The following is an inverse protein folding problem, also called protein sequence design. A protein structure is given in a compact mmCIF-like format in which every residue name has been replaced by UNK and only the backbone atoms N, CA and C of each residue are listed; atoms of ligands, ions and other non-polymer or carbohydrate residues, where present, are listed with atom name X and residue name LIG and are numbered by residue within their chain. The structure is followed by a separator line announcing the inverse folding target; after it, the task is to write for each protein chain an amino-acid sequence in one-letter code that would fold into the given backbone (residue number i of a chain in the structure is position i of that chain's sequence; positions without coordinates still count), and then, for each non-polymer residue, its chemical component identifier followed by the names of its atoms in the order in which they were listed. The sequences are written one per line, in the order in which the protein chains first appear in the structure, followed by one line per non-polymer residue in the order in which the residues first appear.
data_IF_676362575423
#
_entry.id   IF_676362575423
#
_cell.length_a   1.000
_cell.length_b   1.000
_cell.length_c   1.000
_cell.angle_alpha   90.00
_cell.angle_beta   90.00
_cell.angle_gamma   90.00
#
_symmetry.space_group_name_H-M   'P 1'
#
loop_
_entity.id
_entity.type
_entity.pdbx_description
1 polymer ?
#
# COMPACT_ATOMS: atom_id res chain seq x y z
N UNK A 1 -14.28 15.90 8.82
CA UNK A 1 -14.77 15.19 7.59
C UNK A 1 -14.16 13.45 7.52
N UNK A 2 -15.17 12.88 8.30
CA UNK A 2 -14.90 11.48 8.24
C UNK A 2 -14.81 11.54 6.11
N UNK A 3 -13.82 10.50 5.85
CA UNK A 3 -14.08 10.16 4.29
C UNK A 3 -14.43 8.50 4.26
N UNK A 4 -15.79 8.05 3.77
CA UNK A 4 -15.96 6.82 3.90
C UNK A 4 -15.56 6.27 2.44
N UNK A 5 -14.71 4.98 2.34
CA UNK A 5 -14.09 4.46 1.32
C UNK A 5 -14.94 3.22 1.73
N UNK A 6 -15.90 3.17 0.10
CA UNK A 6 -15.77 1.78 -0.54
C UNK A 6 -15.64 1.34 -1.66
N UNK A 7 -15.69 0.01 -2.15
CA UNK A 7 -15.50 -0.72 -3.04
C UNK A 7 -15.98 -0.05 -4.38
N UNK A 8 -15.28 0.52 -5.46
CA UNK A 8 -16.20 0.51 -6.38
C UNK A 8 -17.24 0.10 -7.09
N UNK A 9 -16.76 -1.57 -7.60
CA UNK A 9 -17.52 -2.55 -8.00
C UNK A 9 -18.62 -2.93 -7.36
N UNK A 10 -18.84 -3.39 -6.34
CA UNK A 10 -19.52 -3.98 -5.02
C UNK A 10 -20.24 -2.98 -4.04
N UNK A 11 -19.53 -1.99 -4.27
CA UNK A 11 -20.00 -0.37 -2.77
C UNK A 11 -19.76 -0.86 -1.41
N UNK A 12 -19.26 -2.25 -1.27
CA UNK A 12 -19.18 -2.20 0.05
C UNK A 12 -17.78 -1.80 1.17
N UNK A 13 -18.39 -1.36 2.05
CA UNK A 13 -17.21 -0.49 2.88
C UNK A 13 -16.11 -1.44 3.47
N UNK A 14 -15.17 -0.34 2.99
CA UNK A 14 -13.68 -0.99 3.22
C UNK A 14 -13.17 -0.85 4.74
N UNK A 15 -13.72 0.03 5.09
CA UNK A 15 -13.29 0.25 6.34
C UNK A 15 -12.07 0.70 6.70
N UNK A 16 -11.57 2.28 5.73
CA UNK A 16 -10.65 2.56 5.56
C UNK A 16 -10.54 3.83 6.39
N UNK A 17 -10.25 3.88 7.48
CA UNK A 17 -9.59 5.24 8.34
C UNK A 17 -8.94 6.08 7.93
N UNK A 18 -9.12 7.61 7.88
CA UNK A 18 -8.09 8.59 7.24
C UNK A 18 -7.04 8.99 8.46
N UNK A 19 -7.15 8.83 9.35
CA UNK A 19 -6.30 8.69 10.72
C UNK A 19 -4.77 7.89 9.99
N UNK A 20 -5.18 6.69 9.25
CA UNK A 20 -3.74 5.77 8.68
C UNK A 20 -3.42 6.40 7.63
N UNK A 21 -4.41 7.45 7.20
CA UNK A 21 -3.70 7.64 5.68
C UNK A 21 -2.33 8.52 5.51
N UNK A 22 -1.75 8.28 4.80
CA UNK A 22 -0.57 8.72 4.99
C UNK A 22 -0.79 10.52 3.96
N UNK A 23 -0.24 11.19 3.96
CA UNK A 23 0.25 12.64 3.70
C UNK A 23 0.03 13.19 2.04
N UNK A 24 -0.50 13.33 1.07
CA UNK A 24 0.14 13.27 -0.02
C UNK A 24 1.20 13.29 -0.41
N UNK A 25 2.11 14.59 -0.25
CA UNK A 25 2.92 15.13 -0.05
C UNK A 25 3.77 13.67 0.48
N UNK A 26 3.83 12.90 0.96
CA UNK A 26 4.61 12.23 1.92
C UNK A 26 5.65 10.80 0.26
N UNK A 27 6.56 11.37 0.92
CA UNK A 27 7.48 10.61 -0.14
C UNK A 27 7.77 8.99 -0.05
N UNK A 28 7.73 8.50 -1.06
CA UNK A 28 7.59 7.10 -1.38
C UNK A 28 8.59 6.50 -2.28
N UNK A 29 9.37 5.42 -2.22
CA UNK A 29 10.30 5.27 -3.51
C UNK A 29 9.01 5.16 -4.46
N UNK A 30 8.22 4.00 -4.50
CA UNK A 30 7.58 3.57 -5.52
C UNK A 30 6.42 4.55 -5.96
N UNK A 31 6.28 5.86 -5.59
CA UNK A 31 5.48 7.03 -5.90
C UNK A 31 4.22 6.29 -5.32
N UNK A 32 2.95 7.90 -4.92
CA UNK A 32 2.20 7.60 -4.84
C UNK A 32 1.05 8.15 -5.81
N UNK A 33 1.54 8.38 -6.78
CA UNK A 33 0.45 8.89 -8.21
C UNK A 33 -1.05 8.54 -8.47
N UNK A 34 -2.47 9.08 -7.97
CA UNK A 34 -3.48 8.42 -8.40
C UNK A 34 -3.59 7.39 -7.55
N UNK A 35 -3.12 7.22 -6.13
CA UNK A 35 -3.30 6.38 -5.72
C UNK A 35 -3.51 7.16 -3.82
N UNK A 36 -4.32 6.49 -2.98
CA UNK A 36 -4.25 6.42 -1.40
C UNK A 36 -3.12 4.96 -0.65
N UNK A 37 -2.31 5.72 0.07
CA UNK A 37 -1.57 4.92 0.78
C UNK A 37 -1.80 5.02 2.24
N UNK A 38 -2.50 3.97 2.88
CA UNK A 38 -2.50 4.03 4.93
C UNK A 38 -1.49 3.41 5.13
N UNK A 39 -1.12 2.86 6.18
CA UNK A 39 -0.50 2.76 7.33
C UNK A 39 -0.76 1.46 8.06
N UNK A 40 -2.06 1.20 8.13
CA UNK A 40 -2.85 0.33 8.76
C UNK A 40 -4.17 0.24 7.97
N UNK A 41 -4.71 -1.11 8.18
CA UNK A 41 -6.14 -1.53 7.15
C UNK A 41 -6.21 -3.02 7.77
N UNK A 42 -7.65 -2.63 8.08
CA UNK A 42 -8.66 -4.03 8.55
C UNK A 42 -8.48 -5.40 7.34
N UNK A 43 -7.77 -5.99 7.89
CA UNK A 43 -7.53 -7.23 6.94
C UNK A 43 -8.86 -8.16 6.94
N UNK A 44 -9.63 -7.77 7.62
CA UNK A 44 -10.67 -8.38 7.72
C UNK A 44 -11.83 -8.28 5.86
N UNK A 45 -11.60 -7.37 5.61
CA UNK A 45 -12.29 -6.64 4.86
C UNK A 45 -11.53 -6.79 3.37
N UNK A 46 -10.50 -7.56 3.86
CA UNK A 46 -9.39 -8.22 2.33
C UNK A 46 -8.93 -9.35 2.18
N UNK A 47 -8.79 -9.71 1.12
CA UNK A 47 -7.98 -11.27 0.65
C UNK A 47 -6.64 -10.65 0.08
N UNK A 48 -5.88 -11.29 0.76
CA UNK A 48 -4.25 -10.79 0.28
C UNK A 48 -3.71 -12.39 -0.62
N UNK A 49 -3.53 -11.98 -2.30
CA UNK A 49 -3.00 -13.20 -3.09
C UNK A 49 -1.36 -12.44 -3.35
N UNK A 50 -0.38 -13.06 -3.22
CA UNK A 50 0.72 -13.46 -3.82
C UNK A 50 0.76 -13.26 -5.73
N UNK A 51 1.27 -12.33 -6.22
CA UNK A 51 1.24 -12.64 -7.42
C UNK A 51 3.07 -12.38 -7.55
N UNK A 52 3.27 -13.10 -8.93
CA UNK A 52 4.46 -13.01 -9.17
C UNK A 52 4.70 -12.98 -10.57
N UNK A 53 5.14 -11.97 -11.51
CA UNK A 53 4.72 -11.83 -13.02
C UNK A 53 6.18 -11.85 -13.44
N UNK A 54 6.83 -12.26 -14.41
CA UNK A 54 7.95 -12.23 -15.53
C UNK A 54 7.45 -11.44 -16.36
N UNK A 55 7.48 -9.77 -16.03
CA UNK A 55 7.05 -8.62 -17.13
C UNK A 55 8.45 -7.61 -16.69
N UNK A 56 8.63 -6.58 -17.06
CA UNK A 56 9.86 -5.88 -17.38
C UNK A 56 9.08 -4.63 -16.35
N UNK A 57 9.41 -3.89 -15.36
CA UNK A 57 8.47 -2.74 -14.27
C UNK A 57 9.58 -1.96 -13.96
N UNK A 58 9.28 -1.41 -13.79
CA UNK A 58 9.90 0.33 -13.04
C UNK A 58 9.38 0.12 -11.70
N UNK A 59 9.97 -0.34 -10.83
CA UNK A 59 9.83 0.13 -9.21
C UNK A 59 10.03 1.12 -8.87
N UNK A 60 11.03 2.12 -8.98
CA UNK A 60 11.58 3.69 -8.82
C UNK A 60 11.67 4.15 -10.15
N UNK A 61 12.25 5.34 -9.77
CA UNK A 61 12.60 6.25 -10.94
C UNK A 61 13.73 5.35 -12.25
N UNK A 62 14.78 4.74 -10.81
CA UNK A 62 16.14 4.46 -11.25
C UNK A 62 16.07 3.21 -11.10
N UNK A 63 15.43 2.56 -11.14
CA UNK A 63 15.41 0.91 -11.02
C UNK A 63 13.96 0.49 -11.24
N UNK A 64 14.58 -0.72 -12.44
CA UNK A 64 13.54 -1.59 -13.40
C UNK A 64 14.08 -2.87 -12.77
N UNK A 65 13.38 -3.80 -12.88
CA UNK A 65 13.46 -5.18 -12.75
C UNK A 65 12.38 -6.11 -13.56
N UNK A 66 13.00 -7.70 -14.07
CA UNK A 66 12.37 -8.20 -14.99
C UNK A 66 11.01 -8.76 -14.07
N UNK A 67 11.21 -9.13 -12.61
CA UNK A 67 10.41 -10.43 -12.02
C UNK A 67 9.83 -9.33 -10.94
N UNK A 68 8.53 -9.02 -11.04
CA UNK A 68 7.76 -8.36 -9.70
C UNK A 68 6.77 -9.40 -9.11
N UNK A 69 7.32 -9.39 -7.72
CA UNK A 69 6.73 -9.81 -6.83
C UNK A 69 6.25 -9.02 -5.84
N UNK A 70 4.61 -8.70 -6.03
CA UNK A 70 3.75 -8.15 -4.77
C UNK A 70 2.88 -9.21 -4.43
N UNK A 71 2.57 -8.46 -3.41
CA UNK A 71 1.17 -8.42 -2.55
C UNK A 71 -0.36 -8.27 -3.05
N UNK A 72 -1.13 -8.73 -4.23
CA UNK A 72 -2.37 -7.75 -4.27
C UNK A 72 -3.28 -7.91 -3.23
N UNK A 73 -3.92 -6.65 -3.02
CA UNK A 73 -5.06 -6.19 -1.85
C UNK A 73 -6.56 -6.28 -2.98
N UNK A 74 -7.53 -7.56 -2.58
CA UNK A 74 -8.58 -7.38 -3.13
C UNK A 74 -9.69 -7.34 -2.44
N UNK A 75 -10.61 -7.10 -2.75
CA UNK A 75 -11.74 -6.58 -1.61
C UNK A 75 -12.56 -8.19 -1.58
N UNK A 76 -12.54 -8.47 0.17
CA UNK A 76 -12.87 -9.70 0.50
C UNK A 76 -14.34 -9.88 -0.47
N UNK A 77 -15.62 -8.97 -0.41
CA UNK A 77 -16.85 -8.90 -1.10
C UNK A 77 -16.56 -9.14 -2.43
N UNK A 78 -16.11 -8.87 -3.13
CA UNK A 78 -16.24 -9.14 -4.26
C UNK A 78 -15.20 -9.75 -5.46
N UNK A 79 -13.86 -9.82 -4.45
CA UNK A 79 -12.80 -10.60 -5.29
C UNK A 79 -12.20 -9.52 -6.23
N UNK A 80 -12.51 -8.19 -6.84
CA UNK A 80 -11.82 -7.28 -7.43
C UNK A 80 -10.38 -6.32 -6.65
N UNK A 81 -9.19 -6.24 -7.41
CA UNK A 81 -8.07 -6.02 -7.01
C UNK A 81 -8.70 -4.63 -6.97
N UNK A 82 -8.25 -4.19 -5.50
CA UNK A 82 -8.30 -2.44 -5.07
C UNK A 82 -7.17 -1.75 -4.65
N UNK A 83 -5.76 -3.09 -4.73
CA UNK A 83 -4.49 -1.92 -4.42
C UNK A 83 -3.51 -2.80 -4.32
N UNK A 84 -2.47 -2.66 -3.97
CA UNK A 84 -1.21 -3.77 -3.73
C UNK A 84 -0.60 -2.88 -2.44
N UNK A 85 0.18 -3.94 -1.30
CA UNK A 85 0.95 -3.98 -0.53
C UNK A 85 2.82 -3.53 -1.05
N UNK A 86 3.14 -2.67 -0.51
CA UNK A 86 4.62 -2.17 -1.04
C UNK A 86 4.87 -2.74 0.82
N UNK A 87 6.86 -3.07 1.18
CA UNK A 87 7.28 -2.67 2.07
C UNK A 87 8.23 -1.40 1.79
N UNK A 88 7.91 -0.47 1.70
CA UNK A 88 8.74 1.10 1.72
C UNK A 88 7.81 2.08 2.63
N UNK A 89 6.97 1.44 3.31
CA UNK A 89 6.91 2.22 4.75
C UNK A 89 7.92 2.55 5.66
N UNK A 90 7.78 3.29 7.18
CA UNK A 90 8.73 3.96 7.58
C UNK A 90 9.61 2.35 8.10
N UNK A 91 10.41 2.72 8.69
CA UNK A 91 11.80 1.64 9.18
C UNK A 91 10.98 0.94 10.63
N UNK A 92 10.91 -0.06 11.23
CA UNK A 92 10.42 -0.63 12.09
C UNK A 92 11.26 -0.69 13.27
N UNK A 93 12.36 -0.09 13.54
CA UNK A 93 13.60 -0.19 14.05
C UNK A 93 14.13 1.02 13.52
N UNK A 94 14.58 2.21 14.90
CA UNK A 94 15.45 3.13 15.01
C UNK A 94 16.71 2.84 15.38
N UNK A 95 17.73 1.29 15.19
CA UNK A 95 18.88 1.15 15.60
C UNK A 95 19.66 1.20 14.48
N UNK A 96 20.69 1.60 14.51
CA UNK A 96 21.98 2.18 13.71
C UNK A 96 22.12 0.62 13.23
N UNK A 97 21.77 -0.13 13.49
CA UNK A 97 22.02 -2.29 13.06
C UNK A 97 23.13 -2.70 14.05
N UNK A 98 23.62 -4.00 13.90
CA UNK A 98 24.12 -4.68 14.97
C UNK A 98 25.83 -4.29 14.60
N UNK A 99 25.90 -3.42 15.92
CA UNK A 99 27.57 -3.35 15.94
C UNK A 99 27.89 -1.63 15.52
N UNK A 100 26.66 -0.59 15.45
CA UNK A 100 26.84 0.72 14.48
C UNK A 100 27.89 0.64 13.74
N UNK A 101 27.69 -0.79 12.56
CA UNK A 101 28.17 -0.39 11.37
C UNK A 101 27.05 0.37 10.10
N UNK A 102 26.64 1.22 10.42
CA UNK A 102 25.75 1.58 9.84
C UNK A 102 23.91 1.27 9.13
N UNK A 103 23.51 1.93 8.34
CA UNK A 103 22.89 1.16 7.55
C UNK A 103 22.60 0.64 5.91
N UNK A 104 24.26 -0.49 6.33
CA UNK A 104 24.17 -1.49 5.09
C UNK A 104 23.70 -2.38 5.22
N UNK A 105 22.70 -2.55 6.29
CA UNK A 105 21.76 -3.73 6.43
C UNK A 105 20.51 -3.13 5.99
N UNK A 106 19.89 -4.29 5.14
CA UNK A 106 18.40 -3.81 4.85
C UNK A 106 17.41 -3.91 6.47
N UNK A 107 16.82 -2.35 6.32
CA UNK A 107 16.17 -1.96 7.30
C UNK A 107 14.79 -3.04 7.31
N UNK A 108 14.13 -3.45 7.91
CA UNK A 108 12.71 -4.17 7.72
C UNK A 108 11.76 -2.80 7.73
N UNK A 109 10.81 -2.85 6.73
CA UNK A 109 10.20 -1.52 6.89
C UNK A 109 8.93 -2.27 7.01
N UNK A 110 7.77 -1.56 7.67
CA UNK A 110 6.41 -1.30 7.75
C UNK A 110 5.95 -1.58 6.24
N UNK A 111 4.85 -2.36 5.94
CA UNK A 111 4.02 -2.70 5.07
C UNK A 111 2.79 -1.37 5.10
N UNK A 112 3.54 -0.38 3.43
CA UNK A 112 2.49 0.16 2.82
C UNK A 112 1.32 -0.22 2.16
N UNK A 113 0.05 0.17 2.68
CA UNK A 113 -1.05 -0.53 1.86
C UNK A 113 -1.53 0.45 0.57
N UNK A 114 -1.13 0.42 -0.22
CA UNK A 114 -1.88 1.32 -1.46
C UNK A 114 -2.87 1.24 -2.54
N UNK A 115 -3.82 1.86 -2.48
CA UNK A 115 -5.07 1.49 -2.71
C UNK A 115 -5.08 2.47 -4.40
N UNK A 116 -5.76 1.90 -5.78
CA UNK A 116 -5.97 2.72 -6.67
C UNK A 116 -7.18 3.67 -6.53
N UNK A 117 -7.29 4.79 -6.69
CA UNK A 117 -8.69 5.66 -6.67
C UNK A 117 -9.51 5.50 -7.47
N UNK A 118 -9.08 4.86 -8.43
CA UNK A 118 -9.91 4.72 -9.71
C UNK A 118 -10.87 3.13 -9.05
N UNK A 119 -10.35 2.40 -7.76
CA UNK A 119 -10.85 1.46 -7.54
C UNK A 119 -12.10 1.45 -6.25
N UNK A 120 -11.62 3.22 -5.95
CA UNK A 120 -12.50 3.27 -4.66
C UNK A 120 -13.32 4.39 -4.71
N UNK A 121 -14.87 4.09 -4.25
CA UNK A 121 -15.76 5.12 -3.94
C UNK A 121 -15.70 5.93 -3.00
N UNK A 122 -15.15 7.64 -3.08
CA UNK A 122 -15.36 8.47 -1.83
C UNK A 122 -16.69 9.17 -1.72
N UNK A 123 -17.00 8.41 -0.24
CA UNK A 123 -18.23 9.55 0.34
C UNK A 123 -17.83 10.45 1.59
N UNK A 124 -17.77 11.67 1.54
CA UNK A 124 -18.17 12.33 2.40
C UNK A 124 -18.96 12.38 3.64
N UNK A 125 -18.97 12.19 4.76
CA UNK A 125 -19.46 12.17 5.73
C UNK A 125 -20.27 13.46 5.99
N UNK A 126 -21.34 13.62 5.74
CA UNK A 126 -21.95 15.38 6.18
C UNK A 126 -22.20 15.41 7.63
#
# INVERSE_FOLDING_TARGET
MASIYGCKECGANLNLHTIHLYPPDFYFEAGNKGTLSFSIIDSSKFSFKKENKFVPFFETLNYWGIQRNRTKINCNSCGKLVGYVYDDGPPMTDSPGQLHMGPSQVIPRAPRYRFKNKALTITSET
#
